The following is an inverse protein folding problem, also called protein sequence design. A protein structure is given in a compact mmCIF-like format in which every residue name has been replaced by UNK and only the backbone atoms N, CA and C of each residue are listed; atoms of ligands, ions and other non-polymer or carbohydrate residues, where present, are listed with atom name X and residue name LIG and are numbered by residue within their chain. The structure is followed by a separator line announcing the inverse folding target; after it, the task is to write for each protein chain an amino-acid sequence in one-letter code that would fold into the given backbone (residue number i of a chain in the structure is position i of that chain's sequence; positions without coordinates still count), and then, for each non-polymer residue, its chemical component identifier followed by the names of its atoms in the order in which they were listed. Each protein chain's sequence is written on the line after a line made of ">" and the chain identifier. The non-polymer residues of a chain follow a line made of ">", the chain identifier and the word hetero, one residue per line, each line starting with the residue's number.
data_IF_315338115898
#
_entry.id   IF_315338115898
#
_cell.length_a   1.000
_cell.length_b   1.000
_cell.length_c   1.000
_cell.angle_alpha   90.00
_cell.angle_beta   90.00
_cell.angle_gamma   90.00
#
_symmetry.space_group_name_H-M   'P 1'
#
loop_
_entity.id
_entity.type
_entity.pdbx_description
1 polymer ?
#
# COMPACT_ATOMS: atom_id res chain seq x y z
N UNK A 1 -8.55 -15.24 -18.16
CA UNK A 1 -7.40 -14.88 -17.47
C UNK A 1 -7.14 -13.63 -16.61
N UNK A 2 -7.27 -13.73 -15.65
CA UNK A 2 -7.19 -12.56 -14.70
C UNK A 2 -5.70 -11.93 -14.63
N UNK A 3 -5.47 -10.96 -15.07
CA UNK A 3 -4.11 -10.90 -15.02
C UNK A 3 -3.48 -10.04 -13.94
N UNK A 4 -1.80 -9.65 -13.71
CA UNK A 4 -1.67 -9.17 -12.86
C UNK A 4 -2.18 -7.32 -12.30
N UNK A 5 -2.20 -6.88 -13.41
CA UNK A 5 -2.38 -5.43 -13.70
C UNK A 5 -4.08 -5.55 -13.05
N UNK A 6 -4.96 -6.03 -13.75
CA UNK A 6 -6.33 -6.31 -13.46
C UNK A 6 -6.47 -6.52 -11.82
N UNK A 7 -5.56 -7.50 -11.39
CA UNK A 7 -5.77 -8.13 -9.70
C UNK A 7 -5.37 -6.88 -9.07
N UNK A 8 -4.40 -6.35 -9.21
CA UNK A 8 -3.97 -5.10 -8.86
C UNK A 8 -4.93 -3.65 -8.57
N UNK A 9 -5.04 -3.62 -9.63
CA UNK A 9 -6.29 -2.45 -10.02
C UNK A 9 -7.86 -2.81 -9.03
N UNK A 10 -8.16 -4.43 -8.89
CA UNK A 10 -9.15 -4.59 -8.05
C UNK A 10 -8.23 -4.22 -6.15
N UNK A 11 -7.50 -4.34 -5.88
CA UNK A 11 -6.92 -4.57 -4.99
C UNK A 11 -6.80 -3.19 -4.56
N UNK A 12 -6.44 -2.41 -5.18
CA UNK A 12 -6.11 -0.62 -5.05
C UNK A 12 -7.66 0.08 -5.13
N UNK A 13 -8.48 -0.41 -5.71
CA UNK A 13 -10.15 -0.18 -5.62
C UNK A 13 -10.77 -0.55 -4.12
N UNK A 14 -10.63 -1.82 -3.95
CA UNK A 14 -11.28 -2.11 -2.48
C UNK A 14 -10.35 -1.60 -1.53
N UNK A 15 -8.75 -0.96 -1.39
CA UNK A 15 -8.77 0.08 -0.30
C UNK A 15 -9.17 1.39 -0.51
N UNK A 16 -9.57 1.62 -1.45
CA UNK A 16 -9.83 3.20 -1.68
C UNK A 16 -11.34 3.08 -1.24
N UNK A 17 -12.38 2.31 -1.61
CA UNK A 17 -13.70 1.60 -0.89
C UNK A 17 -13.77 2.22 0.47
N UNK A 18 -12.77 1.22 1.38
CA UNK A 18 -12.57 0.93 2.08
C UNK A 18 -12.28 1.99 3.23
N UNK A 19 -11.07 2.75 2.70
CA UNK A 19 -10.46 3.74 3.89
C UNK A 19 -10.63 5.08 3.31
N UNK A 20 -10.54 4.86 1.95
CA UNK A 20 -10.84 6.62 1.23
C UNK A 20 -8.89 7.25 1.59
N UNK A 21 -8.26 7.09 1.01
CA UNK A 21 -6.60 6.68 1.49
C UNK A 21 -6.54 8.21 0.91
N UNK A 22 -5.78 8.97 1.14
CA UNK A 22 -4.95 10.07 0.64
C UNK A 22 -4.06 10.12 -0.53
N UNK A 23 -3.07 8.71 -0.69
CA UNK A 23 -2.37 8.52 -1.68
C UNK A 23 -2.00 6.76 -1.28
N UNK A 24 -1.68 6.32 -2.11
CA UNK A 24 -1.21 4.86 -2.55
C UNK A 24 0.06 4.41 -3.02
N UNK A 25 1.49 4.26 -2.48
CA UNK A 25 2.36 4.11 -3.36
C UNK A 25 2.77 2.77 -2.96
N UNK A 26 2.77 1.85 -4.39
CA UNK A 26 3.40 0.64 -4.30
C UNK A 26 4.85 0.39 -4.48
N UNK A 27 5.62 -0.69 -3.60
CA UNK A 27 7.08 -0.84 -3.27
C UNK A 27 7.31 -1.85 -3.52
N UNK A 28 8.98 -2.25 -2.94
CA UNK A 28 9.45 -3.53 -3.48
C UNK A 28 9.30 -4.40 -4.54
N UNK A 29 9.53 -5.46 -4.54
CA UNK A 29 9.72 -5.81 -5.74
C UNK A 29 8.86 -5.77 -6.55
N UNK A 30 7.23 -5.86 -6.48
CA UNK A 30 6.85 -5.00 -7.40
C UNK A 30 7.32 -4.08 -8.37
N UNK A 31 7.02 -2.97 -7.86
CA UNK A 31 7.56 -1.70 -8.27
C UNK A 31 9.24 -2.01 -9.04
N UNK A 32 9.81 -2.24 -8.66
CA UNK A 32 10.85 -2.68 -9.37
C UNK A 32 10.73 -3.66 -10.33
N UNK A 33 9.53 -4.37 -10.67
CA UNK A 33 9.34 -5.33 -11.65
C UNK A 33 9.47 -6.55 -11.52
N UNK A 34 10.34 -6.72 -10.63
CA UNK A 34 10.94 -8.22 -10.42
C UNK A 34 9.70 -9.20 -9.92
N UNK A 35 8.84 -8.84 -10.50
CA UNK A 35 7.00 -10.27 -10.23
C UNK A 35 7.37 -11.14 -10.73
N UNK A 36 7.32 -11.95 -9.51
CA UNK A 36 7.33 -13.29 -9.68
C UNK A 36 6.05 -14.13 -9.63
N UNK A 37 5.26 -15.71 -9.56
CA UNK A 37 4.27 -15.50 -9.62
C UNK A 37 3.66 -16.01 -7.89
N UNK A 38 4.95 -15.82 -7.10
CA UNK A 38 4.47 -15.56 -5.81
C UNK A 38 4.99 -14.42 -5.19
N UNK A 39 4.94 -13.48 -6.10
CA UNK A 39 5.41 -12.62 -5.12
C UNK A 39 4.51 -11.42 -4.11
N UNK A 40 4.66 -10.96 -3.47
CA UNK A 40 3.56 -10.08 -2.71
C UNK A 40 3.88 -8.64 -2.81
N UNK A 41 2.77 -8.09 -3.25
CA UNK A 41 2.20 -6.65 -3.52
C UNK A 41 2.55 -5.29 -2.13
N UNK A 42 3.40 -4.85 -2.17
CA UNK A 42 3.99 -4.00 -1.00
C UNK A 42 3.34 -2.50 -1.24
N UNK A 43 2.44 -2.36 -0.38
CA UNK A 43 1.83 -0.57 -0.79
C UNK A 43 1.99 -0.26 0.54
N UNK A 44 2.23 0.82 0.59
CA UNK A 44 2.11 2.31 1.54
C UNK A 44 1.14 2.84 1.29
N UNK A 45 -0.06 2.73 2.60
CA UNK A 45 -1.24 3.76 2.39
C UNK A 45 -1.16 4.61 3.09
N UNK A 46 -1.56 5.97 2.63
CA UNK A 46 -1.48 7.13 3.53
C UNK A 46 -2.47 8.02 3.25
N UNK A 47 -2.72 7.94 4.96
CA UNK A 47 -4.31 8.27 5.50
C UNK A 47 -4.17 9.63 5.89
N UNK A 48 -5.33 10.55 6.06
CA UNK A 48 -5.38 11.68 6.73
C UNK A 48 -5.00 11.75 8.59
N UNK A 49 -4.08 12.42 8.51
CA UNK A 49 -3.92 13.06 10.24
C UNK A 49 -5.45 12.56 11.09
N UNK A 50 -5.12 11.56 12.04
CA UNK A 50 -5.87 10.94 12.96
C UNK A 50 -6.37 10.00 12.94
N UNK A 51 -5.90 9.39 11.83
CA UNK A 51 -6.55 7.39 11.44
C UNK A 51 -5.47 6.71 12.48
N UNK A 52 -5.99 5.97 12.62
CA UNK A 52 -5.60 4.83 13.71
C UNK A 52 -5.17 4.03 12.84
N UNK A 53 -3.64 3.86 12.39
CA UNK A 53 -2.85 2.37 11.47
C UNK A 53 -2.97 1.20 11.37
N UNK A 54 -2.75 0.99 12.54
CA UNK A 54 -2.79 -0.47 13.52
C UNK A 54 -4.95 -1.08 12.94
N UNK A 55 -5.49 -0.44 13.39
CA UNK A 55 -6.87 -0.84 13.05
C UNK A 55 -7.15 -0.64 11.51
N UNK A 56 -6.60 0.65 10.59
CA UNK A 56 -7.21 0.53 9.29
C UNK A 56 -6.20 -0.94 8.66
N UNK A 57 -5.36 -0.98 8.70
CA UNK A 57 -4.65 -2.22 8.54
C UNK A 57 -5.43 -3.44 8.73
N UNK A 58 -5.52 -3.70 9.77
CA UNK A 58 -6.21 -5.05 10.30
C UNK A 58 -7.59 -5.06 9.61
N UNK A 59 -8.39 -4.01 9.08
CA UNK A 59 -9.43 -3.64 8.67
C UNK A 59 -9.34 -4.05 7.17
N UNK A 60 -8.36 -3.66 6.62
CA UNK A 60 -8.20 -3.68 5.35
C UNK A 60 -7.83 -5.33 4.97
N UNK A 61 -6.81 -6.32 6.05
CA UNK A 61 -6.52 -7.66 5.75
C UNK A 61 -7.92 -8.28 6.38
N UNK A 62 -8.88 -8.33 7.06
CA UNK A 62 -10.06 -8.74 7.12
C UNK A 62 -10.94 -8.26 6.18
N UNK A 63 -10.95 -7.14 5.09
CA UNK A 63 -12.22 -7.05 4.39
C UNK A 63 -12.01 -7.26 3.24
N UNK A 64 -10.51 -7.19 2.65
CA UNK A 64 -10.40 -7.52 1.29
C UNK A 64 -9.88 -9.06 1.54
N UNK A 65 -10.52 -9.29 0.17
CA UNK A 65 -10.69 -11.15 -0.20
C UNK A 65 -10.53 -11.20 -1.54
N UNK A 66 -9.95 -12.61 -2.32
CA UNK A 66 -10.74 -13.12 -3.32
C UNK A 66 -10.03 -11.88 -4.10
N UNK A 67 -9.27 -11.41 -4.33
CA UNK A 67 -8.06 -10.39 -4.77
C UNK A 67 -7.30 -11.30 -5.87
N UNK A 68 -6.41 -12.33 -5.08
CA UNK A 68 -6.12 -13.36 -6.11
C UNK A 68 -4.35 -12.74 -6.18
N UNK A 69 -3.67 -12.12 -5.18
CA UNK A 69 -2.58 -11.62 -4.87
C UNK A 69 -2.14 -11.72 -3.71
N UNK A 70 -1.20 -11.98 -3.01
CA UNK A 70 -0.69 -11.57 -1.79
C UNK A 70 -0.46 -10.44 -1.77
N UNK A 71 -0.60 -9.51 -0.77
CA UNK A 71 -0.36 -8.01 -0.50
C UNK A 71 0.04 -8.16 1.07
N UNK A 72 0.67 -6.87 1.54
CA UNK A 72 0.90 -6.27 2.21
C UNK A 72 1.23 -4.83 2.68
N UNK A 73 0.29 -4.24 3.51
CA UNK A 73 -0.05 -2.82 3.67
C UNK A 73 0.61 -2.07 4.87
N UNK A 74 1.40 -0.95 4.44
CA UNK A 74 1.77 0.12 5.88
C UNK A 74 1.26 0.79 5.27
N UNK A 75 0.29 1.55 6.58
CA UNK A 75 -0.75 2.83 6.89
C UNK A 75 0.41 3.32 7.73
N UNK A 76 0.03 4.84 7.29
CA UNK A 76 1.19 5.74 7.71
C UNK A 76 0.03 6.93 7.14
N UNK A 77 0.27 8.35 8.16
CA UNK A 77 -0.16 9.67 8.02
C UNK A 77 1.01 10.15 7.42
N UNK A 78 0.70 11.31 7.11
CA UNK A 78 2.15 12.81 6.89
C UNK A 78 2.51 12.93 8.02
N UNK A 79 2.24 13.22 9.18
CA UNK A 79 3.19 13.15 10.09
C UNK A 79 3.72 11.99 10.70
N UNK A 80 3.58 10.98 10.58
CA UNK A 80 4.07 9.70 11.00
C UNK A 80 5.40 9.46 9.74
N UNK A 81 5.10 9.64 8.47
CA UNK A 81 6.51 9.87 7.49
C UNK A 81 7.41 11.17 7.64
N UNK A 82 6.79 11.93 7.93
CA UNK A 82 7.94 13.23 8.49
C UNK A 82 8.63 12.67 9.84
N UNK A 83 8.25 12.40 10.90
CA UNK A 83 8.77 11.87 12.04
C UNK A 83 10.02 10.90 12.18
N UNK A 84 9.48 10.02 11.38
CA UNK A 84 10.15 8.53 11.30
C UNK A 84 11.19 8.70 9.97
N UNK A 85 11.12 10.19 9.32
CA UNK A 85 12.25 9.98 8.76
C UNK A 85 13.63 9.58 8.89
N UNK A 86 14.37 9.65 9.84
CA UNK A 86 15.29 9.46 10.03
C UNK A 86 15.91 7.42 11.22
N UNK A 87 14.33 7.10 11.29
CA UNK A 87 14.51 5.72 11.73
C UNK A 87 13.82 4.97 10.98
N UNK A 88 12.22 4.64 11.38
CA UNK A 88 11.65 3.44 10.19
C UNK A 88 11.39 4.14 9.27
N UNK A 89 11.63 5.77 8.77
CA UNK A 89 11.56 6.24 7.52
C UNK A 89 12.38 5.69 6.62
N UNK A 90 13.49 4.47 6.74
CA UNK A 90 14.28 4.19 5.49
C UNK A 90 13.19 3.36 4.94
N UNK A 91 12.27 2.55 5.48
CA UNK A 91 11.42 1.92 4.96
C UNK A 91 9.92 3.10 4.15
N UNK A 92 10.00 4.08 4.51
CA UNK A 92 8.90 5.16 3.75
C UNK A 92 9.82 6.16 2.87
N UNK A 93 11.42 6.04 3.27
CA UNK A 93 11.67 7.16 2.13
C UNK A 93 12.31 6.13 0.99
N UNK A 94 12.52 4.71 1.11
CA UNK A 94 12.66 4.10 -0.06
C UNK A 94 11.28 3.52 -0.76
N UNK A 95 10.47 3.74 -0.10
CA UNK A 95 8.25 3.25 -0.31
C UNK A 95 8.72 4.76 -1.46
N UNK A 96 9.07 5.89 -1.14
CA UNK A 96 8.21 7.04 -1.80
C UNK A 96 9.53 7.13 -3.12
N UNK A 97 10.73 7.40 -2.36
CA UNK A 97 11.59 7.12 -4.03
C UNK A 97 11.44 6.24 -5.06
N UNK A 98 11.39 4.77 -4.54
CA UNK A 98 11.93 3.69 -5.65
C UNK A 98 10.14 3.61 -5.59
N UNK A 99 9.37 3.76 -5.04
CA UNK A 99 8.17 3.40 -4.93
C UNK A 99 7.20 3.86 -6.28
N UNK A 100 5.68 3.27 -6.83
CA UNK A 100 4.77 3.88 -8.09
C UNK A 100 4.23 4.22 -7.16
N UNK A 101 3.04 5.34 -7.86
CA UNK A 101 2.35 6.07 -7.17
C UNK A 101 1.21 5.04 -7.81
N UNK A 102 0.93 4.78 -7.29
CA UNK A 102 -1.14 3.76 -7.53
C UNK A 102 -2.06 4.65 -7.70
N UNK A 103 -2.01 5.53 -6.68
CA UNK A 103 -3.19 6.44 -6.30
C UNK A 103 -2.82 7.53 -5.71
N UNK A 104 -4.00 8.64 -5.93
CA UNK A 104 -4.03 9.60 -5.11
C UNK A 104 -5.16 10.25 -5.51
N UNK A 105 -5.65 11.15 -3.92
CA UNK A 105 -7.21 11.65 -4.08
C UNK A 105 -7.21 12.44 -4.67
#
# INVERSE_FOLDING_TARGET
>A
MIDFQSRLDLLISRIVEITHPLRIVMFGSAARSDIGPDSDVDLLVIMPEGTRRRATAQKLYREISGVGIPFDVLVATPSDILKHKDNIGLIYRSALREGIEVYAA
#
